data_IF_476372373492
#
_entry.id   IF_476372373492
#
_cell.length_a   1.000
_cell.length_b   1.000
_cell.length_c   1.000
_cell.angle_alpha   90.00
_cell.angle_beta   90.00
_cell.angle_gamma   90.00
#
_symmetry.space_group_name_H-M   'P 1'
#
loop_
_entity.id
_entity.type
_entity.pdbx_description
1 polymer ?
#
# COMPACT_ATOMS: atom_id res chain seq x y z
N UNK A 1 -11.96 8.87 -2.55
CA UNK A 1 -11.73 7.54 -3.15
C UNK A 1 -11.20 7.27 -1.46
N UNK A 2 -11.12 5.79 -1.09
CA UNK A 2 -10.96 5.22 -0.51
C UNK A 2 -10.20 4.18 -0.70
N UNK A 3 -8.36 3.89 -0.37
CA UNK A 3 -7.47 3.16 -0.30
C UNK A 3 -6.14 3.17 0.64
N UNK A 4 -5.63 2.45 0.88
CA UNK A 4 -4.62 1.91 1.72
C UNK A 4 -3.66 3.17 1.74
N UNK A 5 -3.31 3.13 0.41
CA UNK A 5 -2.25 4.92 0.15
C UNK A 5 -3.10 5.70 -0.01
N UNK A 6 -4.04 6.15 -0.04
CA UNK A 6 -5.22 7.57 0.15
C UNK A 6 -5.17 7.67 1.94
N UNK A 7 -5.26 6.60 2.77
CA UNK A 7 -4.48 6.89 4.31
C UNK A 7 -3.63 7.31 4.72
N UNK A 8 -2.20 6.68 3.89
CA UNK A 8 -1.16 7.13 3.96
C UNK A 8 -1.22 8.48 3.94
N UNK A 9 -1.61 9.19 2.44
CA UNK A 9 -1.56 10.63 2.50
C UNK A 9 -2.08 11.08 3.42
N UNK A 10 -3.40 10.91 4.03
CA UNK A 10 -3.94 11.83 5.11
C UNK A 10 -3.36 11.82 6.38
N UNK A 11 -2.69 10.62 6.52
CA UNK A 11 -1.49 11.08 7.70
C UNK A 11 -0.24 11.94 7.51
N UNK A 12 -0.06 12.33 6.14
CA UNK A 12 1.16 13.03 5.73
C UNK A 12 0.20 14.61 5.86
N UNK A 13 -1.16 15.07 5.66
CA UNK A 13 -1.16 16.01 5.08
C UNK A 13 -1.74 16.51 6.93
N UNK A 14 -1.77 15.39 7.82
CA UNK A 14 -2.40 16.00 9.03
C UNK A 14 -1.17 16.13 9.77
N UNK A 15 -0.16 16.29 10.02
CA UNK A 15 0.98 16.48 11.06
C UNK A 15 1.14 16.74 12.16
N UNK A 16 -0.30 17.11 12.92
CA UNK A 16 -0.29 17.05 14.41
C UNK A 16 -1.76 16.84 14.73
N UNK A 17 -1.98 15.90 14.20
CA UNK A 17 -3.30 14.96 14.30
C UNK A 17 -2.77 13.51 14.97
N UNK A 18 -3.21 13.10 16.16
CA UNK A 18 -2.50 11.90 16.25
C UNK A 18 -3.49 10.71 15.40
N UNK A 19 -2.75 10.51 14.45
CA UNK A 19 -3.60 9.27 13.59
C UNK A 19 -2.28 8.83 12.92
N UNK A 20 -2.76 7.24 12.13
CA UNK A 20 -1.92 6.40 12.09
C UNK A 20 -2.72 5.85 10.49
N UNK A 21 -1.98 4.65 9.76
CA UNK A 21 -2.23 4.53 8.22
C UNK A 21 -2.01 3.00 8.24
N UNK A 22 -2.92 2.34 7.88
CA UNK A 22 -2.16 1.03 7.86
C UNK A 22 -2.01 0.63 6.18
N UNK A 23 -0.96 0.58 5.76
CA UNK A 23 -0.57 0.60 3.98
C UNK A 23 0.85 0.10 4.43
N UNK A 24 0.99 -0.29 3.12
CA UNK A 24 1.61 -0.48 2.32
C UNK A 24 3.77 -0.24 2.77
N UNK A 25 4.55 -0.70 2.30
CA UNK A 25 5.95 0.12 2.61
C UNK A 25 5.99 0.95 1.75
N UNK A 26 5.53 0.71 0.04
CA UNK A 26 5.90 1.34 -1.34
C UNK A 26 5.07 2.89 -0.72
N UNK A 27 4.15 2.79 0.16
CA UNK A 27 3.26 4.11 0.36
C UNK A 27 4.06 4.78 1.59
N UNK A 28 4.43 4.22 2.31
CA UNK A 28 5.20 5.18 3.51
C UNK A 28 6.47 5.72 2.69
N UNK A 29 6.76 5.04 1.96
CA UNK A 29 8.23 5.73 1.05
C UNK A 29 7.91 6.68 0.64
N UNK A 30 6.87 6.64 -0.43
CA UNK A 30 6.06 7.69 -1.74
C UNK A 30 5.93 9.20 -0.65
N UNK A 31 5.51 8.84 0.82
CA UNK A 31 4.94 9.79 1.52
C UNK A 31 5.44 10.37 2.41
N UNK A 32 6.93 9.71 3.01
CA UNK A 32 8.12 9.83 3.57
C UNK A 32 7.53 9.73 4.84
N UNK A 33 6.57 8.97 4.98
CA UNK A 33 6.10 8.51 6.46
C UNK A 33 7.13 7.51 7.17
N UNK A 34 6.92 7.34 8.52
CA UNK A 34 7.80 6.51 9.32
C UNK A 34 6.76 4.93 9.48
N UNK A 35 7.81 4.46 9.31
CA UNK A 35 6.89 2.51 9.52
C UNK A 35 7.08 2.04 11.06
N UNK A 36 6.05 2.49 12.05
CA UNK A 36 5.65 2.11 13.30
C UNK A 36 6.36 0.36 13.74
N UNK A 37 5.23 -0.37 12.79
CA UNK A 37 5.49 -1.86 13.04
C UNK A 37 5.51 -2.50 11.39
N UNK A 38 6.49 -3.27 11.12
CA UNK A 38 6.06 -4.45 10.26
C UNK A 38 5.01 -5.41 10.47
N UNK A 39 4.26 -6.12 9.61
CA UNK A 39 3.98 -7.22 9.68
C UNK A 39 2.71 -7.51 10.80
N UNK A 40 1.54 -6.51 10.40
CA UNK A 40 1.09 -6.40 11.46
C UNK A 40 -0.77 -7.23 10.73
N UNK A 41 -0.48 -8.77 9.72
CA UNK A 41 -1.48 -8.70 9.55
C UNK A 41 -1.80 -9.82 10.50
N UNK A 42 -3.24 -10.48 10.30
CA UNK A 42 -3.59 -11.90 11.32
C UNK A 42 -3.03 -12.92 10.52
N UNK A 43 -2.99 -13.08 8.80
CA UNK A 43 -2.42 -14.26 8.57
C UNK A 43 -1.75 -14.21 7.69
N UNK A 44 -0.88 -14.86 7.56
CA UNK A 44 0.85 -14.81 7.30
C UNK A 44 0.83 -15.32 5.82
N UNK A 45 -0.27 -15.88 5.40
CA UNK A 45 -0.22 -16.27 3.99
C UNK A 45 -1.11 -15.13 2.81
N UNK A 46 -1.70 -14.05 3.49
CA UNK A 46 -2.19 -13.63 2.42
C UNK A 46 -1.35 -12.94 1.03
N UNK A 47 -1.83 -13.05 0.13
CA UNK A 47 -1.74 -13.13 -1.36
C UNK A 47 -2.55 -12.86 -2.54
N UNK A 48 -2.48 -11.88 -2.92
CA UNK A 48 -3.17 -11.04 -4.20
C UNK A 48 -2.67 -11.27 -5.15
N UNK A 49 -3.33 -12.42 -6.15
CA UNK A 49 -3.36 -12.55 -7.53
C UNK A 49 -3.47 -11.73 -8.86
N UNK A 50 -2.42 -11.19 -9.23
CA UNK A 50 -2.69 -10.12 -10.24
C UNK A 50 -2.61 -10.98 -11.63
N UNK A 51 -3.34 -10.37 -12.99
CA UNK A 51 -3.15 -10.85 -13.84
C UNK A 51 -2.61 -9.46 -14.87
N UNK A 52 -1.86 -9.90 -15.89
CA UNK A 52 -1.41 -8.63 -16.82
C UNK A 52 -2.14 -8.78 -17.89
N UNK A 53 -2.97 -7.95 -18.54
CA UNK A 53 -3.55 -7.75 -19.48
C UNK A 53 -3.08 -7.06 -20.53
N UNK A 54 -2.71 -7.57 -21.83
CA UNK A 54 -1.86 -6.77 -22.79
C UNK A 54 -3.05 -6.75 -24.52
N UNK A 55 -3.31 -5.55 -24.90
CA UNK A 55 -3.79 -5.81 -26.46
C UNK A 55 -3.52 -6.73 -27.88
N UNK A 56 -1.74 -6.76 -27.37
CA UNK A 56 -1.11 -7.15 -28.22
C UNK A 56 -0.84 -9.46 -28.00
N UNK A 57 -1.30 -10.02 -28.62
CA UNK A 57 -0.95 -11.13 -28.53
C UNK A 57 0.59 -11.54 -28.20
N UNK A 58 0.40 -11.72 -27.07
CA UNK A 58 2.10 -12.28 -26.61
C UNK A 58 1.99 -13.59 -27.04
N UNK A 59 3.29 -13.98 -27.55
CA UNK A 59 3.80 -15.52 -27.19
C UNK A 59 4.77 -15.32 -26.16
N UNK A 60 3.94 -16.55 -25.24
CA UNK A 60 4.86 -16.38 -23.97
C UNK A 60 6.12 -17.65 -24.39
N UNK A 61 7.10 -17.13 -24.72
CA UNK A 61 8.34 -18.50 -24.74
C UNK A 61 8.82 -18.61 -23.43
#
# INVERSE_FOLDING_TARGET
MSSTAAAALLVKEAPDSNVAAIANELAAEEYGLTIVQRSIHDFDHNHTRFVVLTEKNMDFQ
#
